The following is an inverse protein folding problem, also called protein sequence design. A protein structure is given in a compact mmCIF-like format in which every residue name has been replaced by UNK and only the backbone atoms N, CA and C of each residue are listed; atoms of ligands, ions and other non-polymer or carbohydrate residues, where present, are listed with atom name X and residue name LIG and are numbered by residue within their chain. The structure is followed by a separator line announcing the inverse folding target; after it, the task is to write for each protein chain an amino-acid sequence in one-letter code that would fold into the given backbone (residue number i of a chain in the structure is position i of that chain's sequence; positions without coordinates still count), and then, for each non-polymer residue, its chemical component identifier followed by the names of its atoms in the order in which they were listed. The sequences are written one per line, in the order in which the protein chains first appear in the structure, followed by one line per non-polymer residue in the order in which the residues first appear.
data_IF_713458964778
#
_entry.id   IF_713458964778
#
_cell.length_a   1.000
_cell.length_b   1.000
_cell.length_c   1.000
_cell.angle_alpha   90.00
_cell.angle_beta   90.00
_cell.angle_gamma   90.00
#
_symmetry.space_group_name_H-M   'P 1'
#
loop_
_entity.id
_entity.type
_entity.pdbx_description
1 polymer ?
#
# COMPACT_ATOMS: atom_id res chain seq x y z
N UNK A 1 -10.34 -10.18 10.72
CA UNK A 1 -10.26 -8.69 10.82
C UNK A 1 -10.48 -8.16 9.25
N UNK A 2 -11.73 -7.29 8.62
CA UNK A 2 -12.10 -7.35 7.51
C UNK A 2 -11.82 -5.95 6.37
N UNK A 3 -10.52 -5.69 6.96
CA UNK A 3 -9.73 -4.46 6.42
C UNK A 3 -9.31 -4.30 5.37
N UNK A 4 -9.16 -3.22 4.49
CA UNK A 4 -9.01 -2.63 3.48
C UNK A 4 -8.67 -1.60 3.62
N UNK A 5 -7.79 -1.10 2.10
CA UNK A 5 -7.84 -0.13 1.67
C UNK A 5 -8.05 0.23 0.17
N UNK A 6 -8.52 2.13 0.26
CA UNK A 6 -9.04 2.31 -1.35
C UNK A 6 -6.87 2.71 -1.66
N UNK A 7 -7.46 2.42 -3.05
CA UNK A 7 -6.36 2.31 -4.03
C UNK A 7 -6.81 3.59 -4.74
N UNK A 8 -6.00 4.75 -4.32
CA UNK A 8 -6.65 5.87 -4.87
C UNK A 8 -6.10 7.09 -4.19
N UNK A 9 -5.90 7.89 -5.25
CA UNK A 9 -5.83 9.57 -4.52
C UNK A 9 -6.77 10.47 -5.24
N UNK A 10 -7.87 9.66 -6.03
CA UNK A 10 -8.82 10.34 -6.29
C UNK A 10 -10.24 10.54 -5.06
N UNK A 11 -9.87 11.65 -4.53
CA UNK A 11 -11.07 11.91 -2.99
C UNK A 11 -12.43 11.87 -3.56
N UNK A 12 -13.02 12.10 -4.90
CA UNK A 12 -14.45 12.07 -5.16
C UNK A 12 -15.08 10.46 -5.23
N UNK A 13 -13.90 9.91 -5.94
CA UNK A 13 -14.32 8.88 -6.13
C UNK A 13 -14.58 7.58 -4.66
N UNK A 14 -13.97 8.22 -3.43
CA UNK A 14 -13.89 7.67 -2.37
C UNK A 14 -15.39 7.94 -1.67
N UNK A 15 -15.59 9.53 -2.16
CA UNK A 15 -16.94 9.82 -1.22
C UNK A 15 -17.71 9.17 -2.19
N UNK A 16 -18.15 9.15 -3.45
CA UNK A 16 -19.33 8.51 -4.49
C UNK A 16 -19.05 7.34 -4.13
N UNK A 17 -17.90 6.19 -3.60
CA UNK A 17 -17.94 4.97 -3.04
C UNK A 17 -19.13 4.77 -1.82
N UNK A 18 -18.24 5.43 -0.68
CA UNK A 18 -19.23 5.73 0.23
C UNK A 18 -20.78 5.74 0.41
N UNK A 19 -21.04 6.84 -0.69
CA UNK A 19 -22.45 6.95 -0.86
C UNK A 19 -22.85 6.43 -1.14
N UNK A 20 -22.23 5.64 -2.37
CA UNK A 20 -23.27 4.43 -2.63
C UNK A 20 -23.25 2.83 -2.03
N UNK A 21 -22.48 2.90 -1.42
CA UNK A 21 -21.69 1.60 -0.77
C UNK A 21 -21.86 1.18 0.97
N UNK A 22 -21.73 3.08 1.32
CA UNK A 22 -21.42 3.27 2.51
C UNK A 22 -22.45 2.25 3.71
N UNK A 23 -23.50 1.71 3.46
CA UNK A 23 -24.92 1.02 4.29
C UNK A 23 -24.06 -0.16 4.16
N UNK A 24 -23.32 -0.70 3.20
CA UNK A 24 -23.35 -2.07 3.12
C UNK A 24 -21.47 -2.48 4.12
N UNK A 25 -20.81 -1.33 4.08
CA UNK A 25 -19.30 -1.14 4.31
C UNK A 25 -19.21 -0.50 6.04
N UNK A 26 -19.29 -1.48 6.97
CA UNK A 26 -18.87 -1.07 8.10
C UNK A 26 -17.58 0.29 8.16
N UNK A 27 -17.70 1.37 9.03
CA UNK A 27 -16.43 2.19 9.33
C UNK A 27 -15.54 1.68 9.66
N UNK A 28 -15.22 0.83 10.52
CA UNK A 28 -14.14 0.73 10.79
C UNK A 28 -13.55 -0.77 9.96
N UNK A 29 -13.97 -1.25 9.10
CA UNK A 29 -13.51 -1.91 7.95
C UNK A 29 -12.52 -1.19 6.60
N UNK A 30 -12.99 0.33 6.83
CA UNK A 30 -12.25 0.89 5.47
C UNK A 30 -10.72 1.45 6.86
N UNK A 31 -9.72 0.90 6.79
CA UNK A 31 -8.64 0.85 7.22
C UNK A 31 -8.00 2.07 6.63
N UNK A 32 -7.77 2.84 5.79
CA UNK A 32 -7.63 4.00 4.63
C UNK A 32 -7.51 3.99 3.65
N UNK A 33 -6.35 4.98 3.17
CA UNK A 33 -6.21 4.89 1.68
C UNK A 33 -4.68 4.68 1.55
N UNK A 34 -4.18 4.02 0.22
CA UNK A 34 -3.00 3.84 -0.14
C UNK A 34 -2.87 4.54 -1.72
N UNK A 35 -1.80 5.34 -2.28
CA UNK A 35 -1.51 6.15 -2.75
C UNK A 35 0.11 6.06 -3.34
N UNK A 36 0.50 6.44 -4.46
CA UNK A 36 1.84 6.61 -5.16
C UNK A 36 1.61 7.61 -6.51
N UNK A 37 3.04 8.18 -7.03
CA UNK A 37 3.34 8.88 -7.47
C UNK A 37 2.14 8.43 -9.07
N UNK A 38 2.11 7.63 -9.36
CA UNK A 38 1.04 7.10 -10.59
C UNK A 38 -0.77 8.01 -10.00
N UNK A 39 -1.25 7.43 -8.92
CA UNK A 39 -2.15 7.88 -8.59
C UNK A 39 -2.57 9.66 -8.30
N UNK A 40 -1.38 10.21 -7.97
CA UNK A 40 -1.23 11.51 -8.49
C UNK A 40 -1.26 12.55 -9.11
N UNK A 41 -0.79 11.35 -10.43
CA UNK A 41 -0.47 12.16 -11.62
C UNK A 41 -1.95 11.63 -12.40
N UNK A 42 -2.62 11.23 -12.17
CA UNK A 42 -4.33 10.78 -12.58
C UNK A 42 -4.90 11.69 -12.05
N UNK A 43 -4.71 12.40 -11.41
CA UNK A 43 -5.56 14.06 -10.84
C UNK A 43 -5.17 15.37 -10.95
N UNK A 44 -4.20 14.69 -11.96
CA UNK A 44 -3.21 16.45 -12.48
C UNK A 44 -2.45 16.93 -11.45
N UNK A 45 -1.80 15.94 -10.39
CA UNK A 45 -0.95 16.41 -9.02
C UNK A 45 0.62 16.42 -9.23
N UNK A 46 1.10 17.35 -9.25
CA UNK A 46 2.88 16.80 -9.90
C UNK A 46 4.02 17.62 -8.55
N UNK A 47 3.07 18.92 -8.26
CA UNK A 47 4.10 19.53 -7.18
C UNK A 47 3.94 19.24 -5.46
N UNK A 48 4.97 19.38 -4.73
CA UNK A 48 4.92 18.69 -3.79
C UNK A 48 4.21 19.42 -2.59
N UNK A 49 3.39 20.72 -2.96
CA UNK A 49 2.45 21.40 -2.33
C UNK A 49 0.86 20.83 -2.45
N UNK A 50 1.18 20.36 -3.56
CA UNK A 50 -0.36 20.13 -3.82
C UNK A 50 0.00 18.53 -3.15
N UNK A 51 0.80 17.40 -3.24
CA UNK A 51 0.80 16.07 -2.56
C UNK A 51 0.82 16.60 -1.14
N UNK A 52 0.99 17.40 -0.53
CA UNK A 52 1.31 17.75 0.99
C UNK A 52 -0.49 18.22 0.99
N UNK A 53 -1.49 19.13 0.86
CA UNK A 53 -2.32 19.83 0.86
C UNK A 53 -3.45 18.59 0.62
N UNK A 54 -3.37 17.47 -0.37
CA UNK A 54 -4.25 16.12 -1.10
C UNK A 54 -4.30 15.26 0.08
N UNK A 55 -2.78 14.90 0.76
CA UNK A 55 -2.66 14.05 1.82
C UNK A 55 -3.69 14.63 3.30
N UNK A 56 -3.53 15.84 3.66
CA UNK A 56 -4.61 16.55 4.73
C UNK A 56 -5.54 16.14 4.16
N UNK A 57 -6.25 16.57 3.08
CA UNK A 57 -7.96 16.33 2.79
C UNK A 57 -8.52 15.09 2.82
N UNK A 58 -7.03 14.12 2.31
CA UNK A 58 -7.17 12.17 2.54
C UNK A 58 -7.19 11.93 3.78
N UNK A 59 -6.57 12.43 4.61
CA UNK A 59 -6.41 11.78 5.68
C UNK A 59 -7.88 12.69 6.96
N UNK A 60 -8.61 13.72 6.19
CA UNK A 60 -9.57 13.98 6.54
C UNK A 60 -10.88 13.22 6.56
N UNK A 61 -11.09 13.26 5.24
CA UNK A 61 -12.24 12.45 4.70
C UNK A 61 -11.68 10.79 5.31
N UNK A 62 -10.85 10.28 5.66
CA UNK A 62 -10.84 8.68 6.17
C UNK A 62 -11.03 8.66 7.76
N UNK A 63 -10.84 10.26 8.22
CA UNK A 63 -11.29 10.28 9.93
C UNK A 63 -13.03 10.53 9.97
N UNK A 64 -13.49 10.69 8.85
CA UNK A 64 -15.17 11.26 8.88
C UNK A 64 -15.80 10.03 8.27
N UNK A 65 -15.07 9.28 7.75
CA UNK A 65 -15.30 7.62 7.26
C UNK A 65 -15.89 6.95 8.55
N UNK A 66 -14.60 7.09 8.99
CA UNK A 66 -14.26 5.87 9.99
C UNK A 66 -14.72 6.24 11.90
N UNK A 67 -15.04 7.95 11.93
CA UNK A 67 -15.70 8.71 12.65
C UNK A 67 -14.65 8.31 13.88
N UNK A 68 -13.27 8.50 13.86
CA UNK A 68 -12.10 8.11 14.83
C UNK A 68 -10.62 9.06 13.99
N UNK A 69 -9.78 8.63 14.73
CA UNK A 69 -8.61 8.94 14.33
C UNK A 69 -7.66 7.79 14.17
N UNK A 70 -7.90 6.72 14.24
CA UNK A 70 -7.45 5.39 13.46
C UNK A 70 -7.30 5.03 12.15
N UNK A 71 -7.88 5.37 11.22
CA UNK A 71 -7.52 5.76 10.13
C UNK A 71 -6.04 6.10 9.87
N UNK A 72 -5.59 5.14 8.27
CA UNK A 72 -4.11 5.35 7.93
C UNK A 72 -4.19 6.05 6.82
N UNK A 73 -3.58 7.10 6.50
CA UNK A 73 -3.01 7.21 4.55
C UNK A 73 -1.36 6.74 4.36
N UNK A 74 -1.09 5.83 3.81
CA UNK A 74 -0.07 4.69 3.04
C UNK A 74 0.66 5.84 1.37
N UNK A 75 1.43 6.65 2.02
CA UNK A 75 1.77 7.75 0.73
C UNK A 75 3.24 7.09 0.07
N UNK A 76 3.51 7.03 -1.01
CA UNK A 76 5.09 6.72 -1.50
C UNK A 76 5.65 8.16 -1.48
N UNK A 77 7.25 7.92 -1.13
CA UNK A 77 7.76 9.07 -1.31
C UNK A 77 8.23 9.39 -3.17
N UNK A 78 7.98 10.65 -3.46
CA UNK A 78 8.08 11.00 -4.63
C UNK A 78 9.08 10.53 -5.51
N UNK A 79 9.69 9.81 -5.33
CA UNK A 79 11.19 9.26 -5.93
C UNK A 79 11.85 7.69 -4.93
N UNK A 80 12.63 6.89 -5.48
CA UNK A 80 12.62 5.76 -4.87
C UNK A 80 14.63 5.56 -4.75
N UNK A 81 15.12 6.53 -5.18
CA UNK A 81 16.61 6.54 -4.71
C UNK A 81 16.63 7.66 -4.39
N UNK A 82 16.10 7.74 -3.18
CA UNK A 82 16.61 8.67 -2.39
C UNK A 82 17.57 8.39 -1.39
N UNK A 83 18.17 9.36 -0.52
CA UNK A 83 18.65 9.29 0.64
C UNK A 83 17.34 8.97 1.48
N UNK A 84 17.77 8.17 2.11
CA UNK A 84 16.47 7.98 3.66
C UNK A 84 16.37 9.13 4.78
N UNK A 85 17.55 9.99 4.67
CA UNK A 85 17.41 11.16 5.33
C UNK A 85 16.13 12.04 4.52
N UNK A 86 16.35 12.41 2.99
CA UNK A 86 15.11 12.92 2.51
C UNK A 86 13.81 12.42 2.43
N UNK A 87 13.60 11.05 2.25
CA UNK A 87 12.65 10.66 2.63
C UNK A 87 11.80 10.59 4.19
N UNK A 88 12.57 10.60 5.21
CA UNK A 88 12.57 10.80 6.42
C UNK A 88 11.81 12.11 6.38
N UNK A 89 12.12 13.51 6.26
CA UNK A 89 11.97 14.69 5.90
C UNK A 89 9.93 14.79 5.56
N UNK A 90 10.39 14.00 3.75
CA UNK A 90 9.09 14.15 3.82
C UNK A 90 8.13 13.49 4.38
N UNK A 91 8.43 12.16 5.41
CA UNK A 91 7.43 11.83 6.16
C UNK A 91 7.22 12.36 7.10
N UNK A 92 8.07 13.43 7.72
CA UNK A 92 7.65 14.46 9.05
C UNK A 92 6.83 14.94 8.12
N UNK A 93 6.92 16.10 7.02
CA UNK A 93 6.15 16.58 6.33
C UNK A 93 4.32 16.20 6.42
N UNK A 94 4.48 15.27 6.05
CA UNK A 94 2.98 14.46 5.73
C UNK A 94 2.37 13.85 7.51
N UNK A 95 3.32 13.95 8.22
CA UNK A 95 2.61 13.31 9.48
C UNK A 95 2.25 14.48 9.97
N UNK A 96 3.25 15.72 9.98
CA UNK A 96 3.00 17.20 10.71
C UNK A 96 1.16 17.88 10.38
N UNK A 97 1.34 17.50 8.90
CA UNK A 97 -0.30 17.85 7.71
C UNK A 97 -1.06 17.15 8.20
N UNK A 98 -1.09 15.79 8.31
CA UNK A 98 -2.05 14.93 9.38
C UNK A 98 -2.36 14.98 10.40
N UNK A 99 -1.68 15.36 11.21
CA UNK A 99 -1.77 15.76 12.64
C UNK A 99 -2.98 15.29 13.16
N UNK A 100 -3.34 14.17 14.29
CA UNK A 100 -4.75 14.43 14.92
C UNK A 100 -6.02 13.87 14.09
N UNK A 101 -5.92 13.62 12.54
CA UNK A 101 -6.73 12.84 11.37
C UNK A 101 -6.06 11.73 11.20
N UNK A 102 -5.35 11.13 11.23
CA UNK A 102 -4.77 9.90 10.40
C UNK A 102 -3.23 9.23 11.07
N UNK A 103 -3.11 8.21 10.89
CA UNK A 103 -1.87 7.72 11.10
C UNK A 103 -1.09 7.39 9.24
N UNK A 104 -0.21 8.00 9.24
CA UNK A 104 0.52 8.07 8.14
C UNK A 104 1.52 7.09 7.84
N UNK A 105 1.07 5.88 6.68
CA UNK A 105 2.39 5.08 6.41
C UNK A 105 3.28 5.37 5.40
N UNK A 106 4.31 5.54 5.31
CA UNK A 106 5.47 5.83 4.53
C UNK A 106 5.66 4.64 3.70
N UNK A 107 5.23 4.93 2.29
CA UNK A 107 5.59 3.44 1.04
C UNK A 107 7.38 3.32 0.91
N UNK A 108 8.21 2.72 1.52
CA UNK A 108 9.41 3.00 1.09
C UNK A 108 9.86 1.90 0.39
N UNK A 109 10.47 1.66 -0.65
CA UNK A 109 11.68 1.12 -1.03
C UNK A 109 12.45 0.04 -0.56
N UNK A 110 12.55 -1.51 -1.46
CA UNK A 110 13.47 -2.21 -0.48
C UNK A 110 14.24 -2.23 -0.48
N UNK A 111 15.06 -1.04 -0.59
CA UNK A 111 16.91 -0.87 -1.09
C UNK A 111 17.25 -0.97 0.58
N UNK A 112 18.68 -1.77 0.63
CA UNK A 112 19.25 -1.38 1.60
C UNK A 112 19.43 -0.76 3.01
N UNK A 113 20.15 0.71 2.02
CA UNK A 113 20.58 1.74 2.65
C UNK A 113 18.76 2.33 3.94
N UNK A 114 17.87 2.17 2.78
CA UNK A 114 16.25 2.69 3.57
C UNK A 114 16.13 1.59 4.54
N UNK A 115 16.07 0.44 4.66
CA UNK A 115 15.52 -0.38 5.46
C UNK A 115 16.99 -0.15 6.43
N UNK A 116 17.90 0.16 6.39
CA UNK A 116 18.97 0.26 7.70
C UNK A 116 17.87 1.23 8.22
N UNK A 117 17.27 2.18 7.58
CA UNK A 117 16.75 3.40 8.49
C UNK A 117 15.40 3.50 9.12
N UNK A 118 14.74 2.29 8.96
CA UNK A 118 13.33 1.94 9.12
C UNK A 118 13.17 2.23 10.94
N UNK A 119 14.16 1.94 12.03
CA UNK A 119 13.86 2.60 13.22
C UNK A 119 13.30 3.72 13.45
N UNK A 120 14.50 4.94 12.38
CA UNK A 120 14.29 6.10 12.01
C UNK A 120 12.89 6.94 12.13
N UNK A 121 12.70 6.10 11.00
CA UNK A 121 10.94 6.16 10.28
C UNK A 121 9.86 5.86 11.52
N UNK A 122 9.74 4.72 12.28
CA UNK A 122 9.23 3.95 13.03
C UNK A 122 8.87 5.52 14.25
N UNK A 123 9.54 6.30 14.81
CA UNK A 123 10.01 7.26 15.13
C UNK A 123 9.04 8.77 15.12
N UNK A 124 8.12 8.40 13.54
CA UNK A 124 7.61 9.50 13.04
C UNK A 124 6.39 9.05 12.26
N UNK A 125 6.60 7.89 11.68
CA UNK A 125 5.66 6.98 11.16
C UNK A 125 5.38 5.73 11.11
N UNK A 126 4.23 4.87 10.04
CA UNK A 126 4.43 3.67 9.86
C UNK A 126 5.16 2.95 8.80
N UNK A 127 5.93 2.30 8.73
CA UNK A 127 6.29 2.10 8.01
C UNK A 127 6.06 0.70 6.68
N UNK A 128 5.89 1.01 5.85
CA UNK A 128 5.78 0.35 4.61
C UNK A 128 6.56 -0.23 3.44
N UNK A 129 7.42 -1.47 3.37
CA UNK A 129 7.86 -1.36 2.15
C UNK A 129 7.01 -2.44 1.10
N UNK A 130 7.08 -1.14 -0.12
CA UNK A 130 6.19 -1.24 -0.92
C UNK A 130 6.90 -1.95 -2.64
N UNK A 131 5.97 -2.41 -3.12
CA UNK A 131 6.49 -3.08 -4.73
C UNK A 131 7.31 -4.18 -5.13
N UNK A 132 7.02 -4.62 -4.01
CA UNK A 132 7.81 -6.52 -3.95
C UNK A 132 6.49 -7.28 -4.44
N UNK A 133 7.46 -7.90 -5.40
CA UNK A 133 7.41 -8.94 -6.47
C UNK A 133 7.73 -10.30 -6.25
N UNK A 134 8.62 -10.55 -5.66
CA UNK A 134 9.02 -11.82 -4.69
C UNK A 134 8.57 -12.00 -3.38
N UNK A 135 8.80 -13.32 -3.18
CA UNK A 135 8.69 -13.61 -1.86
C UNK A 135 9.97 -13.82 -0.85
N UNK A 136 11.15 -13.95 -1.43
CA UNK A 136 12.31 -13.64 -0.61
C UNK A 136 12.40 -12.11 -0.37
N UNK A 137 12.55 -11.12 -1.36
CA UNK A 137 12.31 -10.06 -0.94
C UNK A 137 11.52 -9.35 0.28
N UNK A 138 10.49 -10.34 -0.08
CA UNK A 138 9.21 -10.07 1.20
C UNK A 138 9.97 -10.37 2.84
N UNK A 139 9.99 -11.64 2.54
CA UNK A 139 10.62 -12.33 3.67
C UNK A 139 11.75 -11.96 4.02
N UNK A 140 12.66 -11.18 3.43
CA UNK A 140 14.35 -10.39 3.96
C UNK A 140 13.43 -8.87 4.68
N UNK A 141 12.39 -8.57 4.15
CA UNK A 141 11.96 -7.49 4.59
C UNK A 141 11.03 -7.28 5.97
N UNK A 142 10.57 -8.26 6.16
CA UNK A 142 9.53 -8.68 7.03
C UNK A 142 10.69 -9.07 8.17
N UNK A 143 12.36 -10.11 8.36
CA UNK A 143 13.28 -9.10 9.54
C UNK A 143 13.30 -7.91 9.71
N UNK A 144 13.20 -7.03 9.78
CA UNK A 144 12.99 -5.49 9.53
C UNK A 144 12.06 -4.83 10.60
N UNK A 145 12.24 -4.14 11.53
CA UNK A 145 11.11 -3.68 12.53
C UNK A 145 9.84 -3.29 11.39
N UNK A 146 9.55 -3.80 10.80
CA UNK A 146 8.53 -3.01 9.98
C UNK A 146 6.82 -3.11 10.14
N UNK A 147 6.12 -2.19 10.35
CA UNK A 147 4.52 -2.11 10.21
C UNK A 147 4.16 -2.83 9.18
N UNK A 148 4.26 -2.71 7.73
CA UNK A 148 3.97 -2.95 6.42
C UNK A 148 4.77 -3.80 5.72
N UNK A 149 4.34 -4.35 4.88
CA UNK A 149 5.19 -4.92 3.88
C UNK A 149 3.54 -4.89 2.45
N UNK A 150 3.99 -4.25 1.44
CA UNK A 150 3.10 -4.45 0.19
C UNK A 150 3.84 -4.96 -0.60
N UNK A 151 3.03 -6.59 -1.06
CA UNK A 151 2.83 -7.07 -1.76
C UNK A 151 2.26 -7.25 -3.46
N UNK A 152 2.41 -7.60 -4.67
CA UNK A 152 2.22 -7.07 -5.54
C UNK A 152 1.46 -7.64 -6.66
N UNK A 153 0.63 -8.64 -6.39
CA UNK A 153 0.60 -9.77 -6.95
C UNK A 153 0.46 -9.76 -8.03
N UNK A 154 -0.24 -8.92 -8.93
CA UNK A 154 0.11 -8.53 -10.49
C UNK A 154 0.95 -8.51 -11.20
N UNK A 155 2.35 -8.00 -10.62
CA UNK A 155 3.31 -8.17 -10.83
C UNK A 155 3.99 -9.50 -10.80
N UNK A 156 3.82 -10.20 -9.62
CA UNK A 156 4.30 -11.80 -9.78
C UNK A 156 3.31 -12.62 -10.98
N UNK A 157 2.22 -12.39 -10.86
CA UNK A 157 1.50 -12.73 -12.51
C UNK A 157 2.22 -12.65 -13.90
N UNK A 158 2.87 -11.32 -13.90
CA UNK A 158 3.50 -10.87 -15.21
C UNK A 158 4.64 -11.30 -15.40
N UNK A 159 5.33 -12.33 -14.51
CA UNK A 159 6.52 -12.85 -14.88
C UNK A 159 6.30 -14.73 -14.35
N UNK A 160 5.07 -14.85 -14.50
CA UNK A 160 4.70 -15.98 -14.18
C UNK A 160 5.00 -16.94 -12.80
N UNK A 161 4.91 -15.95 -11.84
CA UNK A 161 5.26 -16.35 -10.61
C UNK A 161 3.63 -16.59 -10.21
N UNK A 162 3.37 -17.34 -9.01
CA UNK A 162 2.22 -18.37 -8.57
C UNK A 162 2.23 -17.48 -7.18
N UNK A 163 1.12 -16.06 -7.66
CA UNK A 163 1.53 -14.95 -6.74
C UNK A 163 0.24 -15.79 -4.73
N UNK A 164 -0.50 -16.39 -5.22
CA UNK A 164 -1.14 -16.55 -4.19
C UNK A 164 -0.63 -17.52 -3.54
N UNK A 165 -0.17 -18.77 -4.11
CA UNK A 165 1.09 -19.07 -3.18
C UNK A 165 2.12 -18.48 -2.46
N UNK A 166 2.74 -17.72 -3.42
CA UNK A 166 4.20 -16.69 -2.78
C UNK A 166 3.38 -16.06 -1.38
N UNK A 167 2.52 -15.29 -1.55
CA UNK A 167 1.95 -14.68 -0.52
C UNK A 167 1.66 -15.48 0.59
N UNK A 168 0.98 -16.80 0.06
CA UNK A 168 0.33 -17.39 1.22
C UNK A 168 2.11 -18.05 1.74
N UNK A 169 2.97 -18.27 1.64
CA UNK A 169 4.22 -18.64 2.01
C UNK A 169 5.33 -17.89 2.94
N UNK A 170 5.04 -16.06 2.66
CA UNK A 170 5.50 -15.09 3.33
C UNK A 170 4.87 -15.14 4.38
N UNK A 171 2.87 -14.92 5.05
CA UNK A 171 2.36 -14.86 5.92
C UNK A 171 2.83 -15.87 6.64
N UNK A 172 3.14 -17.24 6.26
CA UNK A 172 3.38 -18.16 7.18
C UNK A 172 4.92 -18.34 7.42
N UNK A 173 5.63 -17.53 6.73
CA UNK A 173 7.29 -17.28 7.22
C UNK A 173 7.39 -15.95 8.05
N UNK A 174 6.44 -15.24 8.25
CA UNK A 174 6.10 -13.90 8.93
C UNK A 174 6.06 -13.55 10.25
N UNK A 175 6.16 -14.87 10.76
CA UNK A 175 6.10 -15.08 12.29
C UNK A 175 5.06 -14.02 13.37
N UNK A 176 4.02 -13.08 12.40
CA UNK A 176 3.06 -12.16 12.60
C UNK A 176 3.45 -10.73 13.10
N UNK A 177 4.92 -10.28 13.55
CA UNK A 177 5.29 -9.33 13.48
C UNK A 177 4.87 -8.05 12.09
N UNK A 178 4.88 -8.46 11.08
CA UNK A 178 4.64 -7.01 9.71
C UNK A 178 3.07 -7.94 9.20
N UNK A 179 2.59 -6.83 9.21
CA UNK A 179 1.17 -6.99 8.26
C UNK A 179 1.91 -6.88 7.18
N UNK A 180 0.74 -7.81 5.70
CA UNK A 180 1.02 -7.63 4.64
C UNK A 180 -0.40 -7.59 3.97
N UNK A 181 0.07 -6.03 3.16
CA UNK A 181 -1.00 -5.63 2.93
C UNK A 181 -0.53 -6.38 1.10
N UNK A 182 -1.62 -6.60 0.54
CA UNK A 182 -1.95 -7.37 -0.87
C UNK A 182 -2.47 -5.94 -1.74
N UNK A 183 -1.21 -5.43 -2.56
CA UNK A 183 -1.27 -4.29 -3.26
C UNK A 183 -1.58 -4.19 -4.97
N UNK A 184 -2.00 -3.42 -5.20
CA UNK A 184 -2.69 -3.53 -6.85
C UNK A 184 -3.81 -4.32 -7.30
N UNK A 185 -4.60 -4.57 -6.85
CA UNK A 185 -5.36 -5.56 -6.88
C UNK A 185 -6.21 -5.33 -8.38
N UNK A 186 -6.24 -6.63 -9.18
CA UNK A 186 -6.74 -6.19 -10.77
C UNK A 186 -8.54 -7.10 -10.77
N UNK A 187 -8.30 -8.30 -9.78
CA UNK A 187 -9.54 -8.66 -10.09
C UNK A 187 -10.44 -9.13 -8.54
N UNK A 188 -11.35 -9.12 -8.58
CA UNK A 188 -12.03 -9.65 -7.27
C UNK A 188 -11.60 -10.61 -6.88
N UNK A 189 -11.61 -11.62 -7.29
CA UNK A 189 -10.91 -13.16 -6.93
C UNK A 189 -9.34 -12.87 -6.51
N UNK A 190 -8.30 -11.76 -6.94
CA UNK A 190 -7.42 -11.33 -5.97
C UNK A 190 -7.80 -10.85 -4.73
N UNK A 191 -9.20 -10.03 -4.57
CA UNK A 191 -9.32 -9.26 -3.42
C UNK A 191 -9.93 -10.54 -2.24
N UNK A 192 -10.54 -11.61 -2.87
CA UNK A 192 -11.56 -12.53 -2.23
C UNK A 192 -10.48 -13.11 -1.45
N UNK A 193 -9.25 -13.47 -2.15
CA UNK A 193 -8.32 -14.95 -1.69
C UNK A 193 -7.52 -14.16 -0.89
N UNK A 194 -7.16 -12.48 -0.90
CA UNK A 194 -6.59 -11.52 -0.12
C UNK A 194 -7.17 -11.67 1.20
N UNK A 195 -8.22 -11.61 1.52
CA UNK A 195 -8.88 -11.63 2.28
C UNK A 195 -8.83 -13.36 3.09
N UNK A 196 -8.97 -14.11 2.45
CA UNK A 196 -8.63 -15.28 2.37
C UNK A 196 -7.15 -16.10 3.58
N UNK A 197 -6.11 -14.91 3.21
CA UNK A 197 -5.13 -15.38 3.59
C UNK A 197 -5.01 -14.13 4.78
N UNK A 198 -5.80 -13.68 4.70
CA UNK A 198 -5.49 -12.75 6.41
C UNK A 198 -4.38 -11.73 6.38
N UNK A 199 -4.50 -11.12 4.97
CA UNK A 199 -3.76 -10.09 4.13
C UNK A 199 -5.22 -8.81 3.98
N UNK A 200 -4.34 -7.26 3.76
CA UNK A 200 -4.97 -6.51 3.98
C UNK A 200 -5.30 -6.09 1.97
N UNK A 201 -6.11 -6.12 1.75
CA UNK A 201 -6.22 -5.63 0.44
C UNK A 201 -5.99 -4.53 0.10
N UNK A 202 -5.79 -3.77 -0.92
CA UNK A 202 -6.09 -2.66 -1.44
C UNK A 202 -6.84 -2.51 -2.58
N UNK A 203 -7.74 -1.87 -2.61
CA UNK A 203 -8.83 -1.65 -3.69
C UNK A 203 -8.96 -0.51 -4.40
N UNK A 204 -8.78 -1.05 -5.86
CA UNK A 204 -8.34 0.26 -6.99
C UNK A 204 -10.09 0.43 -7.71
N UNK A 205 -10.11 1.69 -8.19
CA UNK A 205 -11.50 1.92 -8.33
C UNK A 205 -11.72 1.07 -9.58
N UNK A 206 -11.01 0.34 -10.14
CA UNK A 206 -12.08 -0.78 -11.16
C UNK A 206 -12.66 -1.69 -10.77
N UNK A 207 -12.12 -2.33 -9.14
CA UNK A 207 -12.58 -3.50 -8.66
C UNK A 207 -13.63 -3.04 -7.78
N UNK A 208 -14.63 -1.57 -7.28
CA UNK A 208 -15.45 -1.66 -6.72
C UNK A 208 -16.59 -1.99 -6.94
N UNK A 209 -16.75 -1.66 -8.54
CA UNK A 209 -18.36 -2.07 -9.27
C UNK A 209 -18.39 -3.63 -8.70
N UNK A 210 -17.65 -4.61 -9.26
CA UNK A 210 -17.40 -6.17 -9.58
C UNK A 210 -17.79 -6.31 -8.05
N UNK A 211 -17.30 -5.79 -6.89
CA UNK A 211 -17.34 -6.63 -5.69
C UNK A 211 -18.48 -6.46 -5.45
N UNK A 212 -19.49 -5.51 -5.51
CA UNK A 212 -20.83 -5.24 -5.37
C UNK A 212 -21.87 -6.19 -6.25
N UNK A 213 -21.07 -6.56 -7.25
CA UNK A 213 -22.39 -7.27 -8.48
C UNK A 213 -22.60 -9.01 -8.27
N UNK A 214 -23.41 -9.82 -8.25
CA UNK A 214 -24.01 -10.60 -7.78
C UNK A 214 -23.54 -11.24 -6.36
N UNK A 215 -22.65 -11.99 -6.20
CA UNK A 215 -22.72 -12.59 -5.12
C UNK A 215 -20.95 -12.25 -4.38
N UNK A 216 -20.57 -11.54 -4.68
CA UNK A 216 -18.98 -11.08 -4.69
C UNK A 216 -18.91 -10.46 -3.57
N UNK A 217 -19.76 -9.75 -3.20
CA UNK A 217 -19.88 -9.50 -1.66
C UNK A 217 -20.02 -9.83 -0.68
N UNK A 218 -21.38 -11.10 -0.64
CA UNK A 218 -21.90 -12.05 0.14
C UNK A 218 -20.14 -13.08 0.45
N UNK A 219 -19.58 -13.77 -0.60
CA UNK A 219 -18.39 -14.23 -0.69
C UNK A 219 -17.38 -13.83 0.75
N UNK A 220 -17.33 -12.12 0.21
CA UNK A 220 -16.07 -11.93 1.15
C UNK A 220 -16.57 -11.77 2.68
N UNK A 221 -17.99 -11.33 2.67
CA UNK A 221 -18.57 -11.49 4.16
C UNK A 221 -18.52 -12.95 4.76
N UNK A 222 -18.61 -13.92 3.87
CA UNK A 222 -18.82 -15.29 4.26
C UNK A 222 -17.43 -15.98 4.70
N UNK A 223 -15.97 -15.38 3.99
CA UNK A 223 -14.86 -16.05 4.26
C UNK A 223 -14.81 -16.50 5.34
N UNK A 224 -14.66 -17.92 5.43
CA UNK A 224 -13.68 -18.34 6.66
C UNK A 224 -12.26 -18.41 6.61
N UNK A 225 -11.63 -17.60 7.96
CA UNK A 225 -10.20 -17.86 7.34
C UNK A 225 -9.83 -19.59 7.63
N UNK A 226 -8.77 -19.80 6.68
CA UNK A 226 -8.83 -21.24 6.09
C UNK A 226 -7.39 -21.11 5.50
N UNK A 227 -6.80 -21.47 6.04
CA UNK A 227 -5.35 -21.74 5.68
C UNK A 227 -4.64 -23.08 5.50
N UNK A 228 -4.49 -23.73 4.46
CA UNK A 228 -3.84 -24.39 4.46
C UNK A 228 -2.49 -24.91 3.88
N UNK A 229 -1.35 -25.21 4.47
CA UNK A 229 -0.35 -24.85 4.68
C UNK A 229 0.55 -25.56 3.06
N UNK A 230 0.26 -24.27 2.57
CA UNK A 230 1.57 -24.70 0.95
C UNK A 230 2.11 -25.35 0.89
N UNK A 231 2.31 -26.53 -0.11
CA UNK A 231 3.79 -27.30 0.21
C UNK A 231 5.41 -26.87 -0.26
N UNK A 232 6.14 -27.71 -0.27
CA UNK A 232 7.17 -26.32 -0.44
C UNK A 232 7.40 -25.88 -1.44
N UNK A 233 7.38 -24.47 -1.40
CA UNK A 233 7.25 -23.28 -2.19
C UNK A 233 8.88 -23.52 -2.84
N UNK A 234 9.74 -23.59 -3.91
CA UNK A 234 11.00 -22.66 -4.15
C UNK A 234 10.57 -21.71 -4.83
N UNK A 235 11.06 -20.66 -4.00
CA UNK A 235 10.72 -19.16 -4.47
C UNK A 235 12.46 -19.34 -5.78
N UNK A 236 12.32 -19.40 -7.38
CA UNK A 236 12.95 -19.15 -8.01
C UNK A 236 12.82 -17.53 -8.27
N UNK A 237 13.77 -17.07 -7.45
CA UNK A 237 14.26 -15.51 -7.80
C UNK A 237 14.84 -15.78 -8.63
N UNK A 238 14.10 -14.91 -10.03
CA UNK A 238 15.11 -14.76 -11.06
C UNK A 238 15.65 -13.53 -11.37
N UNK A 239 16.88 -13.07 -12.73
CA UNK A 239 17.06 -11.74 -12.16
C UNK A 239 15.55 -10.83 -12.88
N UNK A 240 15.04 -11.56 -13.73
CA UNK A 240 14.05 -10.99 -14.39
C UNK A 240 12.73 -10.50 -12.89
N UNK A 241 12.99 -11.19 -12.16
CA UNK A 241 11.61 -10.43 -11.24
C UNK A 241 12.64 -9.25 -10.08
N UNK A 242 13.99 -9.37 -10.33
CA UNK A 242 14.41 -8.07 -9.52
C UNK A 242 14.20 -7.10 -10.27
N UNK A 243 14.67 -7.42 -12.03
CA UNK A 243 14.62 -6.26 -12.83
C UNK A 243 13.03 -5.62 -13.20
N UNK A 244 11.97 -6.38 -12.96
CA UNK A 244 10.55 -5.84 -12.46
C UNK A 244 10.36 -5.47 -11.84
N UNK A 245 10.95 -5.19 -10.76
CA UNK A 245 10.37 -4.55 -9.72
C UNK A 245 11.30 -2.99 -9.57
N UNK A 246 12.48 -2.98 -10.07
CA UNK A 246 13.47 -1.85 -10.40
C UNK A 246 12.83 -1.18 -11.31
N UNK A 247 12.22 -1.79 -12.58
CA UNK A 247 11.13 -1.11 -13.55
C UNK A 247 9.94 -0.96 -12.95
N UNK A 248 9.32 -0.86 -12.30
CA UNK A 248 8.34 -0.28 -11.65
C UNK A 248 8.81 1.31 -10.88
N UNK A 249 9.91 1.20 -10.18
CA UNK A 249 10.39 2.26 -9.28
C UNK A 249 10.74 3.33 -10.12
N UNK A 250 10.97 3.24 -11.21
CA UNK A 250 11.59 3.89 -12.44
C UNK A 250 10.54 4.73 -12.77
N UNK A 251 9.35 3.51 -12.97
CA UNK A 251 8.18 4.32 -14.02
C UNK A 251 7.94 5.28 -12.88
N UNK A 252 7.59 5.29 -11.37
CA UNK A 252 7.26 5.68 -10.22
C UNK A 252 8.17 7.13 -9.88
N UNK A 253 9.41 7.04 -10.03
CA UNK A 253 10.52 7.82 -10.08
C UNK A 253 10.29 9.29 -11.14
N UNK A 254 9.69 9.11 -12.51
CA UNK A 254 9.43 9.40 -13.39
C UNK A 254 7.88 10.69 -13.28
N UNK A 255 7.25 9.98 -12.77
CA UNK A 255 6.22 10.24 -12.09
C UNK A 255 6.03 11.58 -11.17
N UNK A 256 6.93 11.42 -10.16
CA UNK A 256 7.46 12.25 -9.06
C UNK A 256 8.76 13.25 -8.92
N UNK A 257 9.23 13.14 -10.48
CA UNK A 257 10.72 14.43 -10.59
C UNK A 257 10.05 15.72 -10.07
N UNK A 258 8.88 15.95 -10.47
CA UNK A 258 8.64 17.58 -9.97
C UNK A 258 8.56 17.64 -8.66
N UNK A 259 7.37 16.85 -8.01
CA UNK A 259 7.63 17.08 -6.27
C UNK A 259 8.86 16.63 -5.74
N UNK A 260 9.44 16.00 -6.18
CA UNK A 260 11.13 15.42 -5.77
C UNK A 260 11.99 17.09 -5.49
N UNK A 261 12.07 17.88 -6.73
CA UNK A 261 12.93 18.92 -7.29
C UNK A 261 11.95 19.70 -6.07
N UNK A 262 10.65 19.48 -6.11
CA UNK A 262 10.52 20.99 -4.74
C UNK A 262 10.79 20.88 -3.44
N UNK A 263 11.13 19.43 -3.20
CA UNK A 263 11.30 18.59 -2.16
C UNK A 263 12.62 19.04 -1.86
N UNK A 264 14.03 18.96 -2.57
CA UNK A 264 14.93 19.00 -2.78
C UNK A 264 15.41 20.64 -2.30
N UNK A 265 14.56 21.59 -3.30
CA UNK A 265 14.55 22.87 -2.83
C UNK A 265 13.85 23.69 -1.67
N UNK A 266 13.61 22.59 -0.96
CA UNK A 266 12.41 23.19 0.28
C UNK A 266 13.52 22.85 1.25
N UNK A 267 14.34 21.78 1.27
CA UNK A 267 15.34 21.19 2.07
C UNK A 267 16.77 22.07 2.33
N UNK A 268 17.28 22.50 0.51
CA UNK A 268 18.27 23.22 0.95
C UNK A 268 18.38 24.65 1.36
#
# INVERSE_FOLDING_TARGET
MRDFFFDTANIEFIESTMEKYGSDIKPNWVRGVTTNPNAFSKIDKFHLDEWINHAHKMGHLISQIRGDNNGEIHIQAPFSKLDPEVILEYAKIISDVTHGLCKVGMKIPPYQNVLEYVDEFNKHVLTNVTGLADSSTALKCCTYDLNYISIIPGRMEEVGIDAESAIAFVNQCNFGKTEIITGSQRTTEQIIYSFYLDTVPTIGEKCWNDIFQGDNFKRILDIEYGYEPVGPFSPLITQDNIDLSLAFFKQMDGLGDTARKDLEARLA
#
